data_IF_515347793565
#
_entry.id   IF_515347793565
#
_cell.length_a   1.000
_cell.length_b   1.000
_cell.length_c   1.000
_cell.angle_alpha   90.00
_cell.angle_beta   90.00
_cell.angle_gamma   90.00
#
_symmetry.space_group_name_H-M   'P 1'
#
loop_
_entity.id
_entity.type
_entity.pdbx_description
1 polymer ?
#
# COMPACT_ATOMS: atom_id res chain seq x y z
N UNK A 1 73.87 1.29 22.25
CA UNK A 1 72.89 1.97 22.33
C UNK A 1 72.46 2.88 21.07
N UNK A 2 71.42 2.66 20.39
CA UNK A 2 70.85 3.29 19.10
C UNK A 2 70.85 4.83 19.54
N UNK A 3 71.24 6.05 18.86
CA UNK A 3 71.82 6.72 18.84
C UNK A 3 70.13 7.55 18.86
N UNK A 4 70.23 7.92 19.63
CA UNK A 4 68.56 8.69 19.71
C UNK A 4 68.67 10.30 19.17
N UNK A 5 68.14 10.44 18.02
CA UNK A 5 68.16 10.96 17.03
C UNK A 5 67.11 12.72 17.67
N UNK A 6 68.04 13.34 17.93
CA UNK A 6 67.50 14.40 18.54
C UNK A 6 66.73 15.82 18.10
N UNK A 7 66.11 15.45 18.16
CA UNK A 7 64.80 16.25 17.29
C UNK A 7 64.65 17.66 17.88
N UNK A 8 64.66 18.72 16.82
CA UNK A 8 64.18 20.12 17.05
C UNK A 8 63.20 20.38 18.19
N UNK A 9 63.04 21.55 18.71
CA UNK A 9 61.91 22.01 19.56
C UNK A 9 60.47 22.25 18.18
N UNK A 10 60.86 22.39 16.45
CA UNK A 10 59.84 22.99 15.88
C UNK A 10 59.41 21.77 15.31
N UNK A 11 60.10 20.43 15.18
CA UNK A 11 59.92 18.63 14.81
C UNK A 11 59.03 18.02 15.48
N UNK A 12 59.50 18.67 16.88
CA UNK A 12 58.48 17.93 18.13
C UNK A 12 57.46 18.40 17.82
N UNK A 13 57.13 19.69 17.94
CA UNK A 13 55.61 20.49 17.98
C UNK A 13 54.72 20.35 16.99
N UNK A 14 55.47 19.91 15.67
CA UNK A 14 54.94 19.80 14.55
C UNK A 14 54.37 18.51 14.65
N UNK A 15 55.05 17.33 14.83
CA UNK A 15 54.88 16.21 15.09
C UNK A 15 53.08 16.14 16.17
N UNK A 16 53.33 16.97 17.20
CA UNK A 16 52.44 17.00 18.18
C UNK A 16 51.53 17.49 17.75
N UNK A 17 51.48 17.91 17.13
CA UNK A 17 50.79 18.73 16.37
C UNK A 17 49.69 17.54 15.46
N UNK A 18 50.45 17.09 14.52
CA UNK A 18 49.70 15.92 13.46
C UNK A 18 49.01 14.79 14.39
N UNK A 19 49.77 14.71 15.26
CA UNK A 19 49.47 13.17 16.53
C UNK A 19 47.59 13.41 17.26
N UNK A 20 47.68 15.09 17.58
CA UNK A 20 46.59 15.92 18.08
C UNK A 20 45.31 15.43 17.02
N UNK A 21 45.90 16.03 15.80
CA UNK A 21 44.84 15.79 14.58
C UNK A 21 44.36 14.30 14.57
N UNK A 22 45.29 13.39 14.43
CA UNK A 22 44.80 12.25 14.37
C UNK A 22 44.00 11.75 15.46
N UNK A 23 44.22 12.35 16.77
CA UNK A 23 43.23 11.71 17.45
C UNK A 23 41.84 12.06 17.85
N UNK A 24 42.10 13.38 17.55
CA UNK A 24 40.72 14.15 17.61
C UNK A 24 39.63 13.34 16.43
N UNK A 25 40.26 13.09 15.22
CA UNK A 25 39.76 11.90 14.20
C UNK A 25 39.22 10.67 14.47
N UNK A 26 40.01 10.28 15.11
CA UNK A 26 39.68 8.72 16.04
C UNK A 26 38.49 9.28 17.09
N UNK A 27 38.27 10.15 17.91
CA UNK A 27 37.32 10.77 18.98
C UNK A 27 36.42 10.87 18.28
N UNK A 28 35.72 11.52 16.72
CA UNK A 28 35.11 12.00 15.68
C UNK A 28 34.36 10.58 15.39
N UNK A 29 35.01 9.69 14.93
CA UNK A 29 35.25 7.95 15.08
C UNK A 29 34.52 6.87 16.15
N UNK A 30 34.72 7.42 17.16
CA UNK A 30 34.29 6.87 18.36
C UNK A 30 32.60 6.77 18.41
N UNK A 31 32.38 8.56 18.68
CA UNK A 31 31.27 9.37 18.52
C UNK A 31 30.49 8.88 17.56
N UNK A 32 30.72 9.05 16.33
CA UNK A 32 29.87 8.18 15.07
C UNK A 32 29.77 6.70 15.29
N UNK A 33 30.41 5.52 15.94
CA UNK A 33 30.13 4.48 16.38
C UNK A 33 29.17 4.13 17.40
N UNK A 34 29.15 5.18 18.46
CA UNK A 34 27.94 4.88 18.93
C UNK A 34 26.60 5.45 18.53
N UNK A 35 26.44 7.21 17.29
CA UNK A 35 25.46 7.34 17.15
C UNK A 35 24.79 6.31 16.06
N UNK A 36 25.94 6.11 15.27
CA UNK A 36 25.20 5.20 13.97
C UNK A 36 24.58 4.40 14.21
N UNK A 37 24.63 3.44 15.06
CA UNK A 37 23.65 2.42 15.38
C UNK A 37 22.36 2.68 15.79
N UNK A 38 22.32 4.03 16.51
CA UNK A 38 21.17 4.36 16.65
C UNK A 38 20.21 4.71 15.56
N UNK A 39 21.15 5.35 14.96
CA UNK A 39 20.11 5.75 14.05
C UNK A 39 19.66 5.35 13.25
N UNK A 40 20.77 4.12 12.74
CA UNK A 40 20.10 2.61 12.05
C UNK A 40 19.11 1.55 12.52
N UNK A 41 19.19 2.15 13.85
CA UNK A 41 17.72 1.28 14.86
C UNK A 41 16.36 2.06 14.59
N UNK A 42 16.80 3.55 14.68
CA UNK A 42 15.61 4.39 14.70
C UNK A 42 14.99 4.05 12.65
N UNK A 43 16.05 4.06 12.09
CA UNK A 43 15.38 4.05 10.53
C UNK A 43 14.59 2.58 9.95
N UNK A 44 15.48 1.58 11.24
CA UNK A 44 14.55 0.09 11.18
C UNK A 44 13.36 -0.19 11.25
N UNK A 45 12.89 0.81 12.58
CA UNK A 45 11.71 0.89 12.85
C UNK A 45 10.83 1.65 12.14
N UNK A 46 11.76 2.76 12.05
CA UNK A 46 10.10 3.52 10.53
C UNK A 46 10.10 2.74 9.93
N UNK A 47 11.36 1.71 8.91
CA UNK A 47 10.51 1.25 7.73
C UNK A 47 9.73 -0.41 7.75
N UNK A 48 9.57 -0.65 9.41
CA UNK A 48 9.32 -1.80 10.07
C UNK A 48 7.66 -1.16 10.29
N UNK A 49 7.55 0.39 10.76
CA UNK A 49 6.51 1.13 10.43
C UNK A 49 5.10 1.28 9.08
N UNK A 50 6.45 1.16 7.99
CA UNK A 50 5.93 1.73 7.08
C UNK A 50 5.35 0.57 6.33
N UNK A 51 6.05 -0.79 6.24
CA UNK A 51 5.56 -1.83 5.93
C UNK A 51 4.50 -2.22 6.16
N UNK A 52 4.20 -1.71 7.65
CA UNK A 52 3.02 -2.25 7.91
C UNK A 52 1.84 -1.24 8.04
N UNK A 53 2.05 -0.18 7.13
CA UNK A 53 1.28 0.42 6.72
C UNK A 53 1.11 0.44 5.69
N UNK A 54 2.11 0.22 4.65
CA UNK A 54 1.61 -0.41 3.54
C UNK A 54 0.77 -1.67 3.25
N UNK A 55 0.95 -2.79 3.79
CA UNK A 55 0.52 -4.72 4.49
C UNK A 55 -1.10 -4.22 4.45
N UNK A 56 -1.33 -3.48 5.66
CA UNK A 56 -2.53 -2.82 5.62
C UNK A 56 -3.85 -2.15 4.56
N UNK A 57 -2.93 -0.83 3.86
CA UNK A 57 -3.43 -0.60 2.30
C UNK A 57 -3.47 -1.38 1.47
N UNK A 58 -2.82 -2.86 1.28
CA UNK A 58 -2.88 -3.64 0.28
C UNK A 58 -4.07 -4.77 0.90
N UNK A 59 -4.37 -4.98 1.88
CA UNK A 59 -5.62 -5.63 2.42
C UNK A 59 -6.66 -4.76 2.22
N UNK A 60 -6.93 -3.52 2.67
CA UNK A 60 -7.98 -2.90 2.14
C UNK A 60 -8.45 -3.05 0.84
N UNK A 61 -7.20 -2.43 -0.16
CA UNK A 61 -7.48 -2.65 -1.75
C UNK A 61 -7.99 -4.12 -1.69
N UNK A 62 -7.59 -4.88 -1.58
CA UNK A 62 -7.71 -6.46 -2.00
C UNK A 62 -9.38 -6.84 -1.75
N UNK A 63 -9.39 -6.10 -0.60
CA UNK A 63 -11.09 -6.24 0.35
C UNK A 63 -12.18 -5.34 -1.10
N UNK A 64 -11.27 -4.51 -1.14
CA UNK A 64 -12.24 -3.61 -2.44
C UNK A 64 -12.42 -4.32 -3.82
N UNK A 65 -11.60 -4.80 -4.02
CA UNK A 65 -11.10 -5.50 -5.20
C UNK A 65 -12.49 -6.63 -5.60
N UNK A 66 -12.09 -7.73 -3.75
CA UNK A 66 -13.07 -8.17 -3.89
C UNK A 66 -14.70 -8.02 -3.90
N UNK A 67 -14.82 -7.22 -3.23
CA UNK A 67 -16.44 -6.42 -3.22
C UNK A 67 -16.62 -6.21 -4.73
N UNK A 68 -15.72 -5.57 -5.38
CA UNK A 68 -16.16 -5.25 -7.07
C UNK A 68 -16.36 -6.79 -7.66
N UNK A 69 -16.26 -7.43 -7.56
CA UNK A 69 -16.02 -8.75 -8.07
C UNK A 69 -16.94 -9.13 -7.96
N UNK A 70 -17.01 -9.46 -6.45
CA UNK A 70 -18.60 -10.09 -6.27
C UNK A 70 -20.22 -9.31 -7.00
N UNK A 71 -19.84 -7.74 -7.29
CA UNK A 71 -21.02 -7.35 -7.84
C UNK A 71 -20.97 -7.31 -9.34
N UNK A 72 -19.67 -7.41 -9.70
CA UNK A 72 -19.83 -8.32 -11.27
C UNK A 72 -20.19 -9.37 -11.21
N UNK A 73 -19.97 -10.38 -10.31
CA UNK A 73 -20.98 -11.94 -10.67
C UNK A 73 -22.51 -11.23 -10.36
N UNK A 74 -22.94 -10.34 -9.49
CA UNK A 74 -24.78 -10.35 -9.44
C UNK A 74 -24.91 -9.58 -10.14
N UNK A 75 -24.09 -8.64 -11.33
CA UNK A 75 -24.78 -8.07 -12.67
C UNK A 75 -24.75 -9.26 -13.47
N UNK A 76 -24.29 -10.01 -13.95
CA UNK A 76 -23.76 -11.26 -14.56
C UNK A 76 -25.23 -12.18 -14.50
N UNK A 77 -25.71 -12.52 -13.16
CA UNK A 77 -26.55 -13.39 -12.64
C UNK A 77 -27.85 -12.55 -13.06
N UNK A 78 -28.00 -11.56 -12.82
CA UNK A 78 -29.45 -10.35 -13.33
C UNK A 78 -29.27 -10.24 -14.32
N UNK A 79 -28.34 -10.26 -14.95
CA UNK A 79 -28.43 -10.18 -16.48
C UNK A 79 -28.98 -11.76 -17.37
N UNK A 80 -28.95 -12.83 -16.64
CA UNK A 80 -29.16 -14.15 -17.02
C UNK A 80 -30.58 -14.28 -16.37
N UNK A 81 -31.05 -13.73 -15.74
CA UNK A 81 -32.51 -13.64 -15.03
C UNK A 81 -33.53 -13.48 -16.22
N UNK A 82 -33.04 -11.64 -16.60
CA UNK A 82 -33.75 -10.98 -17.28
C UNK A 82 -33.87 -11.46 -18.71
N UNK A 83 -32.95 -12.06 -19.13
CA UNK A 83 -33.00 -13.12 -20.18
C UNK A 83 -33.91 -14.39 -20.07
N UNK A 84 -34.11 -14.89 -19.07
CA UNK A 84 -35.08 -16.17 -18.58
C UNK A 84 -36.46 -15.40 -18.99
N UNK A 85 -36.63 -14.18 -17.99
CA UNK A 85 -37.77 -13.44 -17.90
C UNK A 85 -38.42 -12.78 -19.59
N UNK A 86 -37.64 -12.75 -20.28
CA UNK A 86 -37.88 -11.98 -21.34
C UNK A 86 -38.71 -13.39 -21.98
N UNK A 87 -37.67 -14.22 -22.33
CA UNK A 87 -38.39 -15.67 -23.17
C UNK A 87 -39.84 -16.23 -22.39
N UNK A 88 -39.81 -15.69 -20.94
CA UNK A 88 -41.15 -16.50 -20.19
C UNK A 88 -42.30 -15.13 -20.36
N UNK A 89 -41.94 -13.81 -20.54
CA UNK A 89 -42.69 -12.77 -21.78
C UNK A 89 -43.36 -13.07 -22.38
N UNK A 90 -42.48 -13.34 -23.58
CA UNK A 90 -43.19 -13.75 -25.18
C UNK A 90 -44.32 -15.16 -25.03
N UNK A 91 -44.13 -16.09 -24.46
CA UNK A 91 -45.00 -17.62 -23.92
C UNK A 91 -46.24 -16.87 -22.73
N UNK A 92 -46.52 -15.83 -22.70
CA UNK A 92 -47.53 -15.53 -21.67
C UNK A 92 -49.11 -14.73 -22.11
N UNK A 93 -49.90 -15.45 -21.93
CA UNK A 93 -51.26 -15.06 -22.73
C UNK A 93 -51.74 -14.40 -21.81
N UNK A 94 -51.50 -14.18 -20.77
CA UNK A 94 -52.55 -13.61 -19.51
C UNK A 94 -51.58 -12.13 -19.03
N UNK A 95 -52.68 -11.32 -19.02
CA UNK A 95 -51.93 -9.78 -18.69
C UNK A 95 -51.92 -9.90 -17.61
N UNK A 96 -52.17 -10.59 -16.28
CA UNK A 96 -51.80 -10.79 -14.69
C UNK A 96 -50.33 -10.82 -14.63
N UNK A 97 -49.90 -12.17 -15.03
CA UNK A 97 -48.51 -12.57 -15.29
C UNK A 97 -47.73 -12.37 -16.18
N UNK A 98 -47.89 -11.38 -17.43
CA UNK A 98 -47.34 -10.27 -18.29
C UNK A 98 -46.97 -9.27 -16.94
N UNK A 99 -47.49 -9.02 -17.10
CA UNK A 99 -47.25 -7.53 -15.54
C UNK A 99 -46.68 -7.50 -14.54
N UNK A 100 -46.80 -9.38 -14.54
CA UNK A 100 -45.65 -9.79 -13.10
C UNK A 100 -44.34 -9.96 -13.23
N UNK A 101 -44.34 -10.21 -14.72
CA UNK A 101 -42.91 -10.64 -15.38
C UNK A 101 -42.03 -9.39 -15.90
N UNK A 102 -42.68 -8.31 -16.13
CA UNK A 102 -42.67 -7.10 -16.15
C UNK A 102 -41.33 -6.66 -14.90
N UNK A 103 -42.51 -6.81 -13.97
CA UNK A 103 -41.94 -6.37 -12.52
C UNK A 103 -41.07 -6.69 -12.05
N UNK A 104 -40.74 -8.02 -12.39
CA UNK A 104 -39.45 -9.03 -12.09
C UNK A 104 -37.81 -8.41 -13.03
N UNK A 105 -38.06 -8.23 -13.91
CA UNK A 105 -37.68 -7.52 -15.32
C UNK A 105 -36.94 -6.23 -14.57
N UNK A 106 -38.00 -5.46 -14.56
CA UNK A 106 -37.70 -3.69 -13.59
C UNK A 106 -36.47 -4.10 -12.35
N UNK A 107 -37.46 -4.81 -11.70
CA UNK A 107 -36.15 -5.08 -10.19
C UNK A 107 -35.18 -5.57 -10.87
N UNK A 108 -34.54 -6.50 -11.63
CA UNK A 108 -33.50 -7.11 -12.03
C UNK A 108 -32.46 -5.58 -12.55
N UNK A 109 -33.40 -5.21 -13.36
CA UNK A 109 -32.69 -4.07 -13.86
C UNK A 109 -32.21 -2.95 -12.72
N UNK A 110 -33.12 -2.74 -11.96
CA UNK A 110 -32.81 -1.66 -11.19
C UNK A 110 -31.44 -2.44 -9.76
N UNK A 111 -31.76 -3.23 -9.18
CA UNK A 111 -30.27 -4.19 -8.85
C UNK A 111 -28.80 -3.88 -9.84
N UNK A 112 -28.96 -4.35 -11.04
CA UNK A 112 -28.06 -4.25 -11.89
C UNK A 112 -27.16 -2.55 -11.98
N UNK A 113 -28.47 -1.55 -12.04
CA UNK A 113 -27.92 -0.24 -11.89
C UNK A 113 -26.96 -0.24 -10.34
N UNK A 114 -27.90 -0.75 -9.39
CA UNK A 114 -27.52 -0.26 -7.93
C UNK A 114 -25.98 -0.94 -8.01
N UNK A 115 -25.81 -2.06 -8.30
CA UNK A 115 -24.44 -2.91 -8.18
C UNK A 115 -23.35 -2.34 -9.15
N UNK A 116 -23.52 -1.24 -10.40
CA UNK A 116 -22.80 -0.57 -10.99
C UNK A 116 -22.53 0.47 -10.27
N UNK A 117 -23.59 1.06 -9.69
CA UNK A 117 -23.12 2.32 -8.47
C UNK A 117 -22.25 2.40 -7.73
N UNK A 118 -22.26 0.91 -7.39
CA UNK A 118 -21.71 0.19 -5.99
C UNK A 118 -19.88 -0.13 -6.57
N UNK A 119 -19.94 -0.71 -7.77
CA UNK A 119 -18.66 -0.65 -8.25
C UNK A 119 -17.95 0.27 -8.81
N UNK A 120 -18.63 1.77 -9.47
CA UNK A 120 -18.40 3.34 -9.38
C UNK A 120 -17.72 3.56 -8.10
N UNK A 121 -18.69 3.62 -7.08
CA UNK A 121 -17.84 4.57 -5.93
C UNK A 121 -17.13 3.73 -5.73
N UNK A 122 -16.53 2.35 -5.51
CA UNK A 122 -15.56 1.64 -4.96
C UNK A 122 -14.66 1.70 -6.13
N UNK A 123 -14.24 2.08 -7.41
CA UNK A 123 -13.18 2.36 -8.03
C UNK A 123 -12.86 3.90 -7.45
N UNK A 124 -13.57 4.79 -7.05
CA UNK A 124 -13.44 5.97 -6.89
C UNK A 124 -12.55 5.85 -5.53
N UNK A 125 -12.52 5.11 -4.87
CA UNK A 125 -12.23 4.66 -3.37
C UNK A 125 -10.97 4.43 -3.56
N UNK A 126 -10.74 2.97 -4.40
CA UNK A 126 -9.44 2.71 -5.38
C UNK A 126 -8.67 3.86 -5.70
N UNK A 127 -8.83 4.68 -6.13
CA UNK A 127 -8.34 5.59 -7.29
C UNK A 127 -7.53 6.91 -6.40
N UNK A 128 -8.05 7.27 -5.36
CA UNK A 128 -7.71 8.31 -3.95
C UNK A 128 -6.87 7.93 -3.37
#
# INVERSE_FOLDING_TARGET
MANVKDYSVEEKLASMVALQKVESKIDEIQILKGELPMEVSDLEDEITGLNARQTRIEEEINGIQEFINSKKNLIKDAEALIKKYEKQSENVKNSREFEAINKEIEMQQLEMKLAEKHIKDANEEIGE
#
